data_IF_591077824772
#
_entry.id   IF_591077824772
#
_cell.length_a   1.000
_cell.length_b   1.000
_cell.length_c   1.000
_cell.angle_alpha   90.00
_cell.angle_beta   90.00
_cell.angle_gamma   90.00
#
_symmetry.space_group_name_H-M   'P 1'
#
loop_
_entity.id
_entity.type
_entity.pdbx_description
1 polymer ?
#
# COMPACT_ATOMS: atom_id res chain seq x y z
N UNK A 1 15.86 -36.62 11.71
CA UNK A 1 14.94 -35.89 11.01
C UNK A 1 15.30 -34.87 10.21
N UNK A 2 14.90 -35.16 8.94
CA UNK A 2 15.24 -33.91 7.83
C UNK A 2 14.90 -32.95 8.41
N UNK A 3 15.50 -31.79 8.73
CA UNK A 3 14.93 -30.34 9.34
C UNK A 3 14.17 -29.63 7.43
N UNK A 4 13.36 -29.05 8.16
CA UNK A 4 12.49 -28.45 6.83
C UNK A 4 13.49 -27.07 6.30
N UNK A 5 13.44 -27.72 5.13
CA UNK A 5 14.23 -26.78 4.17
C UNK A 5 13.10 -26.36 2.73
N UNK A 6 11.76 -26.53 2.78
CA UNK A 6 10.83 -26.25 1.67
C UNK A 6 9.29 -26.15 2.19
N UNK A 7 8.93 -25.73 1.32
CA UNK A 7 7.73 -26.22 1.56
C UNK A 7 7.00 -27.16 2.01
N UNK A 8 6.91 -27.99 0.55
CA UNK A 8 7.48 -29.40 1.04
C UNK A 8 7.14 -30.59 2.44
N UNK A 9 8.88 -30.34 2.86
CA UNK A 9 8.77 -30.59 4.06
C UNK A 9 8.47 -30.18 5.36
N UNK A 10 8.54 -28.89 5.22
CA UNK A 10 7.58 -27.96 6.58
C UNK A 10 5.74 -28.34 6.63
N UNK A 11 5.40 -28.85 5.25
CA UNK A 11 3.99 -29.31 4.99
C UNK A 11 3.57 -30.90 5.59
N UNK A 12 5.03 -31.38 5.37
CA UNK A 12 5.00 -32.74 5.98
C UNK A 12 5.66 -33.00 7.50
N UNK A 13 6.11 -31.99 7.91
CA UNK A 13 6.21 -31.86 9.25
C UNK A 13 4.94 -31.77 10.03
N UNK A 14 4.31 -30.65 10.00
CA UNK A 14 2.74 -29.98 10.44
C UNK A 14 1.97 -31.56 10.77
N UNK A 15 2.04 -32.30 9.14
CA UNK A 15 1.22 -33.63 9.30
C UNK A 15 2.07 -34.42 10.20
N UNK A 16 3.04 -34.78 10.13
CA UNK A 16 3.62 -35.44 11.41
C UNK A 16 3.36 -34.99 12.92
N UNK A 17 3.03 -33.66 13.41
CA UNK A 17 3.15 -33.22 14.28
C UNK A 17 1.77 -33.79 14.87
N UNK A 18 0.75 -33.85 14.04
CA UNK A 18 -0.78 -33.72 14.32
C UNK A 18 -0.74 -35.22 14.16
N UNK A 19 -0.03 -36.19 13.87
CA UNK A 19 -0.46 -38.04 14.14
C UNK A 19 -0.01 -38.29 12.56
N UNK A 20 0.47 -37.83 11.33
CA UNK A 20 0.00 -38.75 10.13
C UNK A 20 1.69 -39.43 10.10
N UNK A 21 1.68 -40.74 9.81
CA UNK A 21 1.05 -41.63 9.33
C UNK A 21 -0.09 -42.65 9.85
N UNK A 22 -0.11 -42.08 11.32
CA UNK A 22 -0.94 -43.14 12.29
C UNK A 22 -1.97 -42.95 11.94
N UNK A 23 -2.89 -41.65 12.18
CA UNK A 23 -4.11 -40.90 12.38
C UNK A 23 -3.91 -40.54 10.64
N UNK A 24 -4.98 -40.39 9.89
CA UNK A 24 -5.25 -40.00 8.42
C UNK A 24 -6.03 -38.35 8.77
N UNK A 25 -4.95 -37.43 8.09
CA UNK A 25 -5.60 -35.98 8.06
C UNK A 25 -6.27 -35.78 7.17
N UNK A 26 -7.82 -35.95 6.76
CA UNK A 26 -8.45 -35.37 6.16
C UNK A 26 -8.14 -34.05 5.58
N UNK A 27 -7.01 -33.52 4.98
CA UNK A 27 -7.14 -32.36 4.37
C UNK A 27 -6.63 -32.20 3.33
N UNK A 28 -6.88 -31.88 2.09
CA UNK A 28 -6.33 -32.08 0.88
C UNK A 28 -4.47 -31.21 0.58
N UNK A 29 -3.87 -31.24 -0.51
CA UNK A 29 -2.52 -30.84 -0.23
C UNK A 29 -2.58 -29.81 -0.56
N UNK A 30 -3.58 -28.86 -1.29
CA UNK A 30 -4.05 -27.53 -1.97
C UNK A 30 -3.99 -26.82 -0.45
N UNK A 31 -5.30 -26.90 0.46
CA UNK A 31 -5.86 -26.58 1.49
C UNK A 31 -4.03 -26.08 2.81
N UNK A 32 -3.48 -27.09 2.06
CA UNK A 32 -2.03 -27.22 3.49
C UNK A 32 -1.91 -25.93 2.98
N UNK A 33 -0.61 -26.02 1.54
CA UNK A 33 -0.31 -25.03 0.71
C UNK A 33 -1.02 -23.57 1.14
N UNK A 34 -2.33 -23.72 0.85
CA UNK A 34 -2.81 -22.42 1.29
C UNK A 34 -2.37 -21.65 2.86
N UNK A 35 -2.37 -22.70 3.93
CA UNK A 35 -2.60 -22.46 5.20
C UNK A 35 -1.12 -22.28 5.55
N UNK A 36 -0.34 -23.21 4.73
CA UNK A 36 1.59 -22.20 5.15
C UNK A 36 1.62 -20.81 4.49
N UNK A 37 1.15 -21.12 3.12
CA UNK A 37 1.31 -19.47 2.44
C UNK A 37 0.45 -18.17 3.53
N UNK A 38 -0.50 -18.18 4.62
CA UNK A 38 -1.24 -18.21 5.26
C UNK A 38 0.07 -17.47 6.13
N UNK A 39 0.76 -18.56 6.65
CA UNK A 39 2.18 -18.29 7.96
C UNK A 39 2.93 -17.73 7.51
N UNK A 40 3.19 -17.68 6.00
CA UNK A 40 4.85 -17.18 5.23
C UNK A 40 4.06 -15.88 5.63
N UNK A 41 2.69 -15.62 5.64
CA UNK A 41 2.24 -13.94 5.07
C UNK A 41 2.44 -13.31 6.11
N UNK A 42 1.83 -13.86 7.42
CA UNK A 42 2.04 -13.74 8.97
C UNK A 42 3.24 -13.14 9.54
N UNK A 43 3.83 -14.59 9.11
CA UNK A 43 5.62 -14.10 9.02
C UNK A 43 6.30 -12.97 8.68
N UNK A 44 6.21 -12.89 7.77
CA UNK A 44 6.80 -11.71 6.98
C UNK A 44 6.62 -10.28 7.52
N UNK A 45 4.72 -10.22 8.13
CA UNK A 45 4.39 -8.88 8.40
C UNK A 45 4.81 -8.71 10.14
N UNK A 46 4.69 -9.79 10.76
CA UNK A 46 5.12 -9.51 12.18
C UNK A 46 6.13 -9.75 12.55
N UNK A 47 7.10 -10.70 12.06
CA UNK A 47 8.19 -11.29 12.72
C UNK A 47 9.51 -10.31 12.21
N UNK A 48 10.39 -10.46 13.12
CA UNK A 48 11.60 -9.50 12.35
C UNK A 48 12.37 -10.57 12.26
N UNK A 49 12.17 -12.00 12.22
CA UNK A 49 13.44 -12.81 11.95
C UNK A 49 12.65 -12.48 9.85
N UNK A 50 11.55 -12.60 9.77
CA UNK A 50 11.06 -12.78 8.35
C UNK A 50 12.17 -11.61 7.35
N UNK A 51 12.44 -10.46 7.46
CA UNK A 51 12.55 -9.01 7.22
C UNK A 51 14.38 -9.22 7.58
N UNK A 52 14.83 -8.19 6.55
CA UNK A 52 16.10 -8.10 6.46
C UNK A 52 16.26 -6.28 6.31
N UNK A 53 16.70 -5.72 6.89
CA UNK A 53 17.17 -4.14 6.67
C UNK A 53 17.83 -4.27 5.88
N UNK A 54 17.92 -3.32 4.48
CA UNK A 54 18.85 -3.53 3.14
C UNK A 54 18.62 -1.45 3.05
N UNK A 55 20.12 -1.57 2.30
CA UNK A 55 19.93 -0.20 1.59
C UNK A 55 19.98 -0.22 -0.23
N UNK A 56 18.77 -0.39 -0.65
CA UNK A 56 18.63 -0.41 -2.46
C UNK A 56 19.44 0.76 -2.91
N UNK A 57 19.87 0.56 -3.90
CA UNK A 57 20.53 1.24 -4.74
C UNK A 57 20.01 1.73 -6.24
N UNK A 58 19.50 2.78 -6.54
CA UNK A 58 18.54 2.63 -7.84
C UNK A 58 19.53 3.83 -8.38
N UNK A 59 19.56 3.90 -9.98
CA UNK A 59 20.06 4.76 -10.54
C UNK A 59 18.87 5.80 -11.26
N UNK A 60 19.05 6.61 -11.16
CA UNK A 60 17.92 7.16 -11.77
C UNK A 60 18.13 7.65 -12.99
N UNK A 61 17.15 7.36 -14.42
CA UNK A 61 16.76 7.03 -15.47
C UNK A 61 16.29 8.50 -15.80
N UNK A 62 16.12 8.62 -17.02
CA UNK A 62 15.59 9.59 -17.76
C UNK A 62 13.88 9.62 -17.53
N UNK A 63 13.86 8.15 -17.78
CA UNK A 63 12.33 7.81 -17.39
C UNK A 63 11.64 7.88 -16.32
N UNK A 64 12.47 8.02 -15.18
CA UNK A 64 12.07 8.07 -13.90
C UNK A 64 11.76 9.91 -13.73
N UNK A 65 12.78 10.94 -14.01
CA UNK A 65 12.68 12.25 -14.45
C UNK A 65 11.45 12.71 -14.75
N UNK A 66 11.27 11.94 -16.21
CA UNK A 66 10.38 12.28 -16.90
C UNK A 66 8.51 11.97 -16.10
N UNK A 67 8.72 10.65 -15.56
CA UNK A 67 7.05 10.41 -15.14
C UNK A 67 7.39 11.23 -13.35
N UNK A 68 8.78 11.64 -12.87
CA UNK A 68 8.22 12.56 -11.98
C UNK A 68 7.48 14.02 -12.17
N UNK A 69 7.98 14.63 -13.54
CA UNK A 69 7.46 15.49 -13.52
C UNK A 69 6.10 15.25 -14.23
N UNK A 70 5.44 14.67 -14.69
CA UNK A 70 4.36 13.95 -15.61
C UNK A 70 3.06 14.19 -14.03
N UNK A 71 1.60 14.96 -14.88
CA UNK A 71 0.81 14.50 -13.67
C UNK A 71 -0.37 13.90 -14.48
N UNK A 72 -1.13 13.11 -14.03
CA UNK A 72 -2.41 12.14 -14.60
C UNK A 72 -3.82 12.97 -13.62
N UNK A 73 -4.32 13.84 -14.78
CA UNK A 73 -5.67 14.20 -13.92
C UNK A 73 -6.78 13.37 -14.20
N UNK A 74 -7.32 13.71 -12.58
CA UNK A 74 -8.14 12.71 -12.10
C UNK A 74 -9.47 13.71 -12.01
N UNK A 75 -10.80 13.35 -12.26
CA UNK A 75 -12.07 14.05 -12.54
C UNK A 75 -13.16 13.68 -11.17
N UNK A 76 -13.20 14.57 -10.67
CA UNK A 76 -14.18 14.37 -9.17
C UNK A 76 -15.64 14.72 -9.71
N UNK A 77 -16.50 13.54 -9.98
CA UNK A 77 -18.06 14.17 -10.75
C UNK A 77 -18.76 14.29 -9.55
N UNK A 78 -18.50 14.64 -8.35
CA UNK A 78 -19.16 14.90 -7.02
C UNK A 78 -18.92 16.53 -6.86
N UNK A 79 -19.22 16.96 -7.75
CA UNK A 79 -18.97 18.62 -7.59
C UNK A 79 -20.27 19.24 -7.17
N UNK A 80 -20.23 20.55 -7.04
CA UNK A 80 -21.16 21.69 -7.29
C UNK A 80 -22.33 21.64 -8.15
N UNK A 81 -23.24 21.16 -7.17
CA UNK A 81 -24.67 21.09 -8.50
C UNK A 81 -24.97 22.36 -8.69
N UNK A 82 -25.00 23.06 -10.42
CA UNK A 82 -25.38 24.04 -10.99
C UNK A 82 -27.05 23.49 -11.19
N UNK A 83 -28.02 24.50 -10.92
CA UNK A 83 -29.43 24.19 -11.02
C UNK A 83 -29.95 25.51 -11.98
N UNK A 84 -30.65 25.50 -12.73
CA UNK A 84 -31.27 26.30 -14.05
C UNK A 84 -32.29 25.35 -14.79
N UNK A 85 -33.27 26.36 -15.35
CA UNK A 85 -34.42 25.77 -16.56
C UNK A 85 -34.33 26.33 -17.61
N UNK A 86 -34.79 25.35 -18.70
CA UNK A 86 -34.82 25.70 -20.18
C UNK A 86 -35.46 26.98 -20.39
N UNK A 87 -34.85 27.86 -21.20
CA UNK A 87 -35.53 29.24 -21.78
C UNK A 87 -36.61 28.78 -22.80
N UNK A 88 -36.54 27.57 -23.27
CA UNK A 88 -37.51 27.03 -24.34
C UNK A 88 -37.97 25.96 -24.44
N UNK A 89 -39.04 25.51 -25.17
CA UNK A 89 -39.33 23.87 -25.73
C UNK A 89 -38.19 23.65 -26.98
N UNK A 90 -37.90 22.16 -26.45
CA UNK A 90 -36.71 21.54 -27.79
C UNK A 90 -37.55 20.19 -27.86
N UNK A 91 -37.24 19.98 -29.52
CA UNK A 91 -37.59 19.07 -29.97
C UNK A 91 -36.50 17.89 -30.28
N UNK A 92 -36.75 16.16 -30.20
CA UNK A 92 -35.85 15.26 -29.81
C UNK A 92 -35.44 15.82 -31.40
N UNK A 93 -33.83 15.44 -31.07
CA UNK A 93 -32.65 15.33 -32.09
C UNK A 93 -31.86 17.33 -32.08
N UNK A 94 -32.59 18.18 -31.39
CA UNK A 94 -31.63 19.54 -31.63
C UNK A 94 -30.65 19.54 -30.78
N UNK A 95 -29.54 20.08 -31.37
CA UNK A 95 -28.12 20.29 -30.79
C UNK A 95 -27.50 21.06 -30.14
N UNK A 96 -28.62 22.15 -29.70
CA UNK A 96 -28.42 23.75 -29.11
C UNK A 96 -29.47 23.30 -28.46
N UNK A 97 -29.28 24.06 -26.85
CA UNK A 97 -30.28 24.07 -25.91
C UNK A 97 -29.79 25.87 -25.17
N UNK A 98 -30.82 26.74 -25.00
CA UNK A 98 -30.69 27.62 -24.47
C UNK A 98 -31.12 27.70 -22.84
N UNK A 99 -30.38 28.26 -22.03
CA UNK A 99 -31.28 28.16 -20.26
C UNK A 99 -31.33 29.05 -20.52
N UNK A 100 -31.88 29.54 -19.08
CA UNK A 100 -32.54 30.62 -18.72
C UNK A 100 -31.23 31.51 -18.09
N UNK A 101 -30.24 30.86 -17.85
CA UNK A 101 -29.07 31.34 -16.77
C UNK A 101 -27.78 30.08 -16.75
N UNK A 102 -26.37 30.75 -17.45
CA UNK A 102 -25.58 30.00 -18.00
C UNK A 102 -24.31 30.07 -17.06
N UNK A 103 -24.85 30.88 -15.78
CA UNK A 103 -23.68 31.56 -15.28
C UNK A 103 -23.37 29.97 -14.72
N UNK A 104 -21.82 29.97 -14.07
CA UNK A 104 -21.49 29.11 -13.30
C UNK A 104 -20.94 27.21 -14.05
N UNK A 105 -21.57 27.32 -15.45
CA UNK A 105 -21.30 26.18 -16.09
C UNK A 105 -20.10 26.52 -16.61
N UNK A 106 -19.60 25.36 -16.84
CA UNK A 106 -18.15 25.02 -17.50
C UNK A 106 -18.26 24.63 -18.92
N UNK A 107 -16.80 25.30 -19.60
CA UNK A 107 -16.97 25.04 -21.35
C UNK A 107 -17.40 24.28 -21.82
N UNK A 108 -17.50 23.27 -21.00
CA UNK A 108 -17.98 21.57 -21.86
C UNK A 108 -18.34 20.94 -20.61
N UNK A 109 -18.93 19.93 -20.64
CA UNK A 109 -19.30 18.98 -19.71
C UNK A 109 -20.54 18.40 -19.87
N UNK A 110 -21.62 17.83 -18.84
CA UNK A 110 -22.98 16.97 -19.26
C UNK A 110 -23.73 17.60 -18.34
N UNK A 111 -25.12 17.71 -18.87
CA UNK A 111 -26.57 18.29 -18.27
C UNK A 111 -27.15 16.94 -18.23
N UNK A 112 -27.99 17.63 -17.15
CA UNK A 112 -29.22 16.65 -17.35
C UNK A 112 -30.30 17.30 -16.84
N UNK A 113 -31.04 16.98 -18.21
CA UNK A 113 -32.70 17.55 -17.74
C UNK A 113 -33.54 16.49 -17.32
N UNK A 114 -34.39 17.32 -16.71
CA UNK A 114 -35.79 16.83 -15.56
C UNK A 114 -36.80 16.38 -16.95
N UNK A 115 -37.30 15.28 -16.12
CA UNK A 115 -38.56 14.81 -16.81
C UNK A 115 -39.74 15.53 -16.39
N UNK A 116 -40.14 16.20 -17.50
CA UNK A 116 -41.49 17.13 -17.89
C UNK A 116 -42.60 16.51 -18.40
N UNK A 117 -43.75 16.55 -17.38
CA UNK A 117 -45.13 15.94 -18.01
C UNK A 117 -44.69 14.15 -18.71
N UNK A 118 -44.71 14.42 -19.74
CA UNK A 118 -44.80 13.17 -20.33
C UNK A 118 -43.40 12.75 -21.17
N UNK A 119 -42.39 13.69 -21.01
CA UNK A 119 -40.91 13.14 -21.27
C UNK A 119 -40.31 12.92 -20.31
N UNK A 120 -39.52 11.52 -20.71
CA UNK A 120 -37.99 11.15 -19.48
C UNK A 120 -37.42 12.27 -19.43
N UNK A 121 -36.83 11.89 -18.27
CA UNK A 121 -35.20 12.81 -18.05
C UNK A 121 -34.41 12.19 -19.34
N UNK A 122 -33.43 12.91 -19.41
CA UNK A 122 -32.35 12.74 -20.08
C UNK A 122 -30.44 13.42 -19.68
N UNK A 123 -29.49 12.38 -19.77
CA UNK A 123 -28.72 13.40 -19.73
C UNK A 123 -27.79 13.07 -21.03
N UNK A 124 -27.26 14.80 -21.34
CA UNK A 124 -26.66 14.87 -22.55
C UNK A 124 -25.25 15.26 -22.21
N UNK A 125 -24.39 15.43 -22.96
CA UNK A 125 -23.32 16.35 -23.25
C UNK A 125 -23.07 17.48 -24.04
N UNK A 126 -22.37 18.45 -23.72
CA UNK A 126 -22.31 19.46 -24.48
C UNK A 126 -21.12 20.40 -24.46
N UNK A 127 -20.33 20.73 -26.13
CA UNK A 127 -19.44 20.95 -26.17
C UNK A 127 -18.78 22.31 -26.29
N UNK A 128 -20.02 22.82 -25.69
CA UNK A 128 -19.64 24.94 -25.53
C UNK A 128 -20.64 25.37 -24.78
N UNK A 129 -20.19 26.78 -24.23
CA UNK A 129 -21.23 27.65 -23.72
C UNK A 129 -20.96 28.77 -24.65
N UNK A 130 -21.61 29.58 -25.19
CA UNK A 130 -22.10 30.69 -25.68
C UNK A 130 -23.09 31.62 -25.23
N UNK A 131 -22.79 32.46 -24.16
CA UNK A 131 -23.45 33.05 -23.24
C UNK A 131 -24.86 32.34 -23.12
N UNK A 132 -26.02 31.80 -23.10
CA UNK A 132 -26.71 31.00 -22.60
C UNK A 132 -27.24 30.24 -23.49
N UNK A 133 -26.73 30.05 -24.23
CA UNK A 133 -26.42 28.56 -25.37
C UNK A 133 -25.60 27.89 -24.83
N UNK A 134 -26.07 26.41 -25.12
CA UNK A 134 -25.37 25.47 -25.19
C UNK A 134 -25.12 24.82 -26.25
N UNK A 135 -24.20 24.17 -26.97
CA UNK A 135 -23.76 23.34 -27.81
C UNK A 135 -23.87 21.98 -27.67
N UNK A 136 -24.94 20.88 -27.76
CA UNK A 136 -25.45 19.78 -26.76
C UNK A 136 -25.24 18.19 -27.60
N UNK A 137 -24.59 17.43 -27.45
CA UNK A 137 -25.63 16.45 -28.52
C UNK A 137 -26.36 16.30 -28.78
N UNK A 138 -26.95 15.42 -29.81
CA UNK A 138 -28.63 15.54 -30.27
C UNK A 138 -29.64 15.37 -29.27
N UNK A 139 -30.36 15.76 -28.65
CA UNK A 139 -31.53 15.41 -27.89
C UNK A 139 -32.08 13.87 -28.32
N UNK A 140 -32.14 13.14 -26.80
CA UNK A 140 -33.11 11.80 -27.63
C UNK A 140 -34.70 11.94 -27.41
N UNK A 141 -34.97 12.88 -26.14
CA UNK A 141 -36.45 13.17 -25.62
C UNK A 141 -36.60 14.99 -26.26
N UNK A 142 -38.27 14.78 -26.18
CA UNK A 142 -38.06 16.56 -26.27
C UNK A 142 -38.68 16.69 -24.92
N UNK A 143 -38.58 18.61 -24.82
CA UNK A 143 -38.54 18.65 -23.46
C UNK A 143 -39.04 20.29 -23.52
N UNK A 144 -40.04 20.63 -22.74
CA UNK A 144 -40.92 21.86 -22.76
C UNK A 144 -40.02 22.83 -21.59
N UNK A 145 -40.57 24.53 -22.29
CA UNK A 145 -40.02 25.59 -21.89
C UNK A 145 -40.05 25.17 -19.93
N UNK A 146 -39.05 25.88 -19.25
CA UNK A 146 -39.23 25.67 -17.71
C UNK A 146 -38.75 24.12 -17.17
N UNK A 147 -38.03 23.18 -17.95
CA UNK A 147 -37.81 21.87 -17.77
C UNK A 147 -36.24 22.26 -16.86
N UNK A 148 -36.18 21.63 -15.37
CA UNK A 148 -35.11 21.70 -14.89
C UNK A 148 -33.52 20.91 -15.26
N UNK A 149 -33.02 21.89 -15.47
CA UNK A 149 -31.75 21.38 -15.41
C UNK A 149 -30.73 21.73 -14.55
N UNK A 150 -29.32 20.42 -14.68
CA UNK A 150 -28.58 20.50 -13.64
C UNK A 150 -27.39 20.29 -13.99
N UNK A 151 -26.73 20.85 -13.96
CA UNK A 151 -25.31 20.21 -14.24
C UNK A 151 -24.06 19.91 -13.11
N UNK A 152 -23.29 19.40 -13.27
CA UNK A 152 -22.36 18.83 -11.87
C UNK A 152 -21.18 19.36 -12.06
N UNK A 153 -20.59 20.06 -11.86
CA UNK A 153 -19.10 20.71 -12.03
C UNK A 153 -18.07 19.37 -11.76
N UNK A 154 -17.51 19.42 -12.84
CA UNK A 154 -16.37 18.50 -12.81
C UNK A 154 -15.19 19.22 -12.33
N UNK A 155 -15.10 18.52 -10.96
CA UNK A 155 -13.32 19.12 -10.61
C UNK A 155 -12.64 18.14 -10.96
N UNK A 156 -11.34 18.66 -11.68
CA UNK A 156 -9.93 17.97 -12.47
C UNK A 156 -9.15 18.35 -11.32
N UNK A 157 -8.72 17.42 -10.91
CA UNK A 157 -7.11 17.17 -9.52
C UNK A 157 -6.35 16.61 -10.49
N UNK A 158 -5.15 17.79 -10.43
CA UNK A 158 -3.76 16.99 -10.75
C UNK A 158 -2.78 16.02 -9.66
N UNK A 159 -3.03 15.14 -9.96
CA UNK A 159 -2.08 14.09 -9.40
C UNK A 159 -0.95 13.67 -9.62
N UNK A 160 0.50 14.35 -8.99
CA UNK A 160 1.52 13.86 -9.63
C UNK A 160 2.33 11.76 -9.34
N UNK A 161 2.63 12.22 -10.40
CA UNK A 161 3.56 10.58 -11.28
C UNK A 161 4.93 10.72 -10.22
N UNK A 162 5.01 11.08 -9.46
CA UNK A 162 6.77 11.24 -8.49
C UNK A 162 6.51 9.83 -7.81
N UNK A 163 6.64 8.89 -8.66
CA UNK A 163 6.89 7.69 -7.81
C UNK A 163 8.45 6.86 -8.46
N UNK A 164 8.99 6.12 -7.73
CA UNK A 164 9.70 5.28 -8.54
C UNK A 164 9.40 3.47 -8.10
N UNK A 165 9.00 2.69 -8.69
CA UNK A 165 8.55 1.29 -8.73
C UNK A 165 9.50 0.71 -7.84
N UNK A 166 9.15 0.12 -6.47
CA UNK A 166 10.17 -0.60 -6.35
C UNK A 166 9.77 -2.52 -6.36
N UNK A 167 10.86 -3.17 -5.94
CA UNK A 167 10.80 -4.39 -5.79
C UNK A 167 9.98 -5.41 -4.67
N UNK A 168 9.60 -6.29 -5.70
CA UNK A 168 8.26 -7.46 -4.82
C UNK A 168 8.91 -7.85 -3.44
N UNK A 169 9.93 -7.40 -3.37
CA UNK A 169 10.77 -7.99 -1.84
C UNK A 169 10.60 -7.52 -0.99
N UNK A 170 10.56 -5.91 -0.98
CA UNK A 170 10.46 -5.08 -0.37
C UNK A 170 8.80 -4.51 0.84
N UNK A 171 9.00 -4.75 1.91
CA UNK A 171 8.38 -4.77 2.51
C UNK A 171 7.27 -3.12 3.16
N UNK A 172 8.82 -2.50 3.40
CA UNK A 172 8.19 -1.02 3.52
C UNK A 172 9.71 -0.22 3.42
N UNK A 173 10.02 1.13 3.33
CA UNK A 173 10.63 1.73 2.79
C UNK A 173 10.69 3.13 4.44
N UNK A 174 12.04 3.13 4.90
CA UNK A 174 12.42 3.81 6.29
C UNK A 174 12.42 5.11 5.54
N UNK A 175 13.72 5.48 4.76
CA UNK A 175 13.81 6.49 4.86
C UNK A 175 15.05 6.85 3.56
N UNK A 176 14.71 7.65 2.55
CA UNK A 176 15.95 8.14 1.59
C UNK A 176 16.90 8.87 1.93
N UNK A 177 18.47 8.57 1.82
CA UNK A 177 19.13 9.15 2.02
C UNK A 177 19.53 10.50 1.14
N UNK A 178 19.84 11.53 1.79
CA UNK A 178 19.42 12.63 0.70
C UNK A 178 20.99 12.34 -0.22
N UNK A 179 20.25 13.19 -1.22
CA UNK A 179 21.63 13.31 -2.24
C UNK A 179 22.76 14.06 -2.22
N UNK A 180 23.61 13.53 -1.58
CA UNK A 180 25.16 14.18 -1.62
C UNK A 180 25.52 14.78 -2.58
N UNK A 181 25.91 16.26 -3.04
CA UNK A 181 27.27 16.54 -4.10
C UNK A 181 28.52 15.37 -3.53
N UNK A 182 28.61 14.89 -4.07
CA UNK A 182 29.77 13.97 -4.06
C UNK A 182 31.40 14.73 -4.41
N UNK A 183 30.76 15.80 -5.67
CA UNK A 183 31.85 16.50 -6.12
C UNK A 183 32.52 17.11 -5.58
N UNK A 184 31.92 17.80 -4.08
CA UNK A 184 32.72 18.98 -3.46
C UNK A 184 32.25 18.56 -2.10
N UNK A 185 33.82 17.82 -1.31
CA UNK A 185 33.94 17.31 0.22
C UNK A 185 34.86 18.85 0.05
N UNK A 186 34.22 20.04 0.53
CA UNK A 186 35.01 21.21 0.41
C UNK A 186 35.02 21.03 1.63
N UNK A 187 36.43 20.77 2.14
CA UNK A 187 36.89 21.35 3.78
C UNK A 187 36.64 23.16 4.18
N UNK A 188 35.94 23.40 3.20
CA UNK A 188 34.92 24.69 4.16
C UNK A 188 33.63 24.48 3.94
N UNK A 189 33.02 23.39 3.82
CA UNK A 189 31.44 22.73 4.29
C UNK A 189 31.53 22.86 5.26
N UNK A 190 30.70 23.62 5.88
CA UNK A 190 29.87 23.98 7.73
C UNK A 190 29.67 22.59 8.01
N UNK A 191 29.66 21.40 7.57
CA UNK A 191 29.32 20.07 7.84
C UNK A 191 30.64 19.46 8.42
N UNK A 192 31.55 19.55 7.46
CA UNK A 192 33.07 18.99 7.59
C UNK A 192 33.54 19.78 9.06
N UNK A 193 33.55 20.91 8.86
CA UNK A 193 33.90 21.38 9.89
C UNK A 193 33.51 21.73 11.33
N UNK A 194 32.11 21.54 11.77
CA UNK A 194 31.24 20.94 12.30
C UNK A 194 31.59 19.47 13.08
N UNK A 195 32.05 18.56 12.06
CA UNK A 195 32.08 17.20 12.58
C UNK A 195 33.79 17.15 12.69
N UNK A 196 34.26 18.01 12.20
CA UNK A 196 36.06 18.22 12.60
C UNK A 196 35.82 18.43 13.94
N UNK A 197 35.16 19.84 14.45
CA UNK A 197 35.18 20.09 15.90
C UNK A 197 34.88 19.06 16.87
N UNK A 198 34.13 18.31 16.31
CA UNK A 198 33.11 17.32 16.91
C UNK A 198 34.47 16.34 17.63
N UNK A 199 35.38 15.72 16.52
CA UNK A 199 36.36 14.96 16.71
C UNK A 199 37.87 15.31 17.72
N UNK A 200 37.73 16.76 17.52
CA UNK A 200 38.44 17.79 18.42
C UNK A 200 38.12 17.46 20.36
N UNK A 201 36.73 17.58 20.21
CA UNK A 201 36.17 17.32 21.66
C UNK A 201 36.26 16.34 22.02
N UNK A 202 36.21 15.08 21.92
CA UNK A 202 36.41 13.80 21.97
C UNK A 202 37.53 13.42 23.22
N UNK A 203 38.25 14.23 23.46
CA UNK A 203 39.58 13.96 24.38
C UNK A 203 39.18 14.29 25.65
N UNK A 204 38.17 15.17 26.29
CA UNK A 204 38.04 15.76 27.58
C UNK A 204 36.47 15.39 28.02
N UNK A 205 35.63 15.78 27.46
CA UNK A 205 34.20 15.95 27.89
C UNK A 205 33.35 14.47 28.35
N UNK A 206 32.01 14.85 28.80
CA UNK A 206 31.48 13.71 29.56
C UNK A 206 30.26 13.24 28.31
N UNK A 207 30.04 12.29 28.26
CA UNK A 207 29.44 11.41 27.30
C UNK A 207 28.37 12.00 27.30
N UNK A 208 27.30 12.58 28.02
CA UNK A 208 26.02 13.74 28.53
C UNK A 208 26.42 14.82 27.43
N UNK A 209 27.55 15.63 27.15
CA UNK A 209 28.23 16.44 25.97
C UNK A 209 27.99 16.11 24.54
N UNK A 210 28.51 14.83 24.58
CA UNK A 210 28.79 14.21 22.92
C UNK A 210 27.29 14.14 22.62
N UNK A 211 26.65 13.61 23.19
CA UNK A 211 25.35 13.13 22.79
C UNK A 211 24.08 14.37 22.69
N UNK A 212 24.44 15.12 23.23
CA UNK A 212 23.85 16.57 23.40
C UNK A 212 24.89 17.14 21.78
N UNK A 213 25.64 17.69 21.91
CA UNK A 213 26.15 17.75 20.45
C UNK A 213 26.00 16.96 18.91
N UNK A 214 25.87 15.82 19.34
CA UNK A 214 25.26 14.66 18.60
C UNK A 214 23.41 15.34 18.01
N UNK A 215 22.72 15.91 19.60
CA UNK A 215 21.23 16.01 18.72
C UNK A 215 21.54 17.26 17.85
N UNK A 216 22.27 18.10 18.43
CA UNK A 216 22.57 19.50 17.50
C UNK A 216 22.96 19.41 16.50
N UNK A 217 24.02 18.02 15.81
CA UNK A 217 24.22 18.28 14.67
C UNK A 217 23.06 17.07 13.68
N UNK A 218 22.46 16.70 14.52
CA UNK A 218 20.86 16.32 13.86
C UNK A 218 19.94 16.69 13.62
N UNK A 219 19.88 18.22 13.89
CA UNK A 219 18.91 19.02 14.31
C UNK A 219 19.71 19.88 13.03
N UNK A 220 20.72 20.42 13.04
CA UNK A 220 21.44 20.87 11.97
C UNK A 220 21.39 20.52 10.29
N UNK A 221 21.51 18.89 10.56
CA UNK A 221 21.20 18.02 9.16
C UNK A 221 20.11 18.18 9.00
N UNK A 222 18.67 18.28 9.66
CA UNK A 222 17.67 18.44 9.15
C UNK A 222 17.47 19.68 8.38
N UNK A 223 17.81 20.87 9.00
CA UNK A 223 17.50 21.66 8.79
C UNK A 223 18.12 22.22 7.27
N UNK A 224 19.66 21.70 7.05
CA UNK A 224 20.34 22.39 6.27
C UNK A 224 20.08 21.19 4.93
N UNK A 225 19.55 19.67 4.86
CA UNK A 225 19.76 18.95 4.16
C UNK A 225 18.31 18.88 3.93
N UNK A 226 17.17 18.84 4.83
CA UNK A 226 16.03 18.55 4.55
C UNK A 226 15.17 17.09 4.49
N UNK A 227 15.13 15.95 4.99
CA UNK A 227 14.39 15.01 4.67
C UNK A 227 13.72 15.01 3.56
N UNK A 228 13.59 14.45 2.40
CA UNK A 228 12.72 13.99 1.52
C UNK A 228 11.56 13.35 1.95
N UNK A 229 9.89 13.93 2.32
CA UNK A 229 9.28 13.53 2.72
C UNK A 229 8.83 11.85 1.58
N UNK A 230 8.22 10.54 2.15
CA UNK A 230 8.24 9.34 1.50
C UNK A 230 6.86 9.25 1.84
N UNK A 231 6.74 8.31 0.35
CA UNK A 231 5.17 7.53 0.93
C UNK A 231 5.44 6.52 0.24
N UNK A 232 5.08 5.03 1.09
CA UNK A 232 5.47 3.42 0.27
C UNK A 232 3.87 3.04 0.30
N UNK A 233 3.25 2.46 -0.84
CA UNK A 233 2.47 1.10 -0.27
C UNK A 233 2.75 0.36 -1.49
N UNK A 234 2.88 -0.73 -0.16
CA UNK A 234 2.72 -2.10 -0.79
C UNK A 234 2.20 -2.97 -1.65
N UNK A 235 1.34 -2.44 -1.90
CA UNK A 235 0.36 -3.08 -2.94
C UNK A 235 0.69 -2.58 -4.00
N UNK A 236 0.68 -1.18 -4.14
CA UNK A 236 1.11 -0.43 -5.74
C UNK A 236 2.57 -0.82 -5.91
N UNK A 237 3.60 -0.97 -5.01
CA UNK A 237 4.85 -1.47 -4.99
C UNK A 237 5.30 0.17 -5.62
N UNK A 238 4.92 1.08 -5.06
CA UNK A 238 4.66 2.53 -5.57
C UNK A 238 6.06 3.23 -4.23
N UNK A 239 6.90 4.00 -4.51
CA UNK A 239 7.76 5.16 -3.85
C UNK A 239 7.49 5.78 -3.97
N UNK A 240 6.74 7.19 -3.61
CA UNK A 240 6.57 8.58 -3.56
C UNK A 240 7.44 8.82 -2.95
N UNK A 241 7.97 9.84 -3.74
CA UNK A 241 9.05 10.79 -3.65
C UNK A 241 8.69 12.32 -3.49
N UNK A 242 8.41 13.27 -2.70
CA UNK A 242 8.20 14.72 -2.83
C UNK A 242 9.15 15.44 -2.85
N UNK A 243 9.77 15.51 -3.92
CA UNK A 243 10.62 16.15 -4.53
C UNK A 243 10.72 16.99 -5.86
N UNK A 244 11.78 17.72 -6.37
CA UNK A 244 11.38 18.56 -7.53
C UNK A 244 12.16 17.52 -8.60
N UNK A 245 11.54 16.81 -9.34
CA UNK A 245 12.58 15.82 -10.56
C UNK A 245 13.64 16.59 -11.35
N UNK A 246 12.68 17.65 -11.39
CA UNK A 246 13.62 18.58 -12.52
C UNK A 246 15.05 19.53 -12.22
N UNK A 247 15.19 19.79 -10.73
CA UNK A 247 16.10 20.69 -9.99
C UNK A 247 16.77 19.69 -9.15
N UNK A 248 16.05 18.58 -8.05
CA UNK A 248 16.93 18.13 -6.97
C UNK A 248 17.59 16.56 -7.66
N UNK A 249 17.08 16.63 -8.92
CA UNK A 249 18.04 15.65 -9.63
C UNK A 249 18.78 14.69 -10.83
N UNK A 250 20.01 14.75 -11.06
CA UNK A 250 20.44 14.64 -12.43
C UNK A 250 20.16 12.72 -12.65
N UNK A 251 20.11 12.61 -13.97
CA UNK A 251 20.10 11.50 -14.88
C UNK A 251 21.56 11.19 -14.59
N UNK A 252 21.23 9.66 -13.94
CA UNK A 252 22.39 8.64 -14.39
C UNK A 252 22.90 8.95 -12.66
N UNK A 253 22.43 9.60 -11.95
CA UNK A 253 22.15 9.66 -9.93
C UNK A 253 21.98 8.66 -9.52
N UNK A 254 22.66 8.37 -8.51
CA UNK A 254 22.18 7.24 -7.95
C UNK A 254 21.42 7.93 -5.92
N UNK A 255 19.71 7.17 -6.05
CA UNK A 255 19.20 7.11 -4.68
C UNK A 255 19.89 5.76 -4.37
N UNK A 256 20.06 6.38 -2.91
CA UNK A 256 20.19 4.90 -1.77
C UNK A 256 18.65 5.13 -0.80
N UNK A 257 17.89 4.09 -0.62
CA UNK A 257 16.51 3.73 0.15
C UNK A 257 16.92 2.95 0.94
N UNK A 258 16.68 3.57 2.17
CA UNK A 258 16.98 2.49 3.18
C UNK A 258 15.40 1.60 3.37
N UNK A 259 15.15 0.39 3.28
CA UNK A 259 14.27 -0.86 3.86
C UNK A 259 14.12 -1.53 4.35
N UNK A 260 13.19 -2.53 4.63
CA UNK A 260 12.94 -3.34 4.98
C UNK A 260 12.45 -4.26 4.25
N UNK A 261 13.19 -5.81 4.09
CA UNK A 261 12.81 -6.69 2.74
C UNK A 261 12.84 -7.87 3.22
N UNK A 262 11.78 -8.10 2.65
CA UNK A 262 11.26 -10.03 2.99
C UNK A 262 12.65 -11.06 2.38
N UNK A 263 12.78 -12.09 3.16
CA UNK A 263 14.21 -13.22 2.87
C UNK A 263 13.35 -13.72 2.29
N UNK A 264 13.51 -14.04 1.09
CA UNK A 264 13.13 -15.21 -0.04
C UNK A 264 13.42 -16.43 0.35
N UNK A 265 12.40 -17.51 0.58
CA UNK A 265 12.43 -18.56 1.56
C UNK A 265 13.15 -19.66 0.37
N UNK A 266 13.14 -19.36 -1.11
CA UNK A 266 13.93 -19.74 -2.33
C UNK A 266 15.26 -19.98 -1.86
N UNK A 267 15.93 -18.77 -1.52
CA UNK A 267 16.76 -18.26 -1.18
C UNK A 267 18.07 -18.91 0.40
N UNK A 268 17.20 -18.70 1.19
CA UNK A 268 16.62 -18.62 2.55
C UNK A 268 16.33 -19.80 3.31
N UNK A 269 16.24 -20.94 3.14
CA UNK A 269 15.37 -22.31 3.12
C UNK A 269 15.50 -22.38 4.83
N UNK A 270 16.19 -21.85 5.56
CA UNK A 270 16.22 -21.65 7.22
C UNK A 270 15.30 -21.10 7.70
N UNK A 271 14.31 -20.49 6.82
CA UNK A 271 13.02 -19.86 7.28
C UNK A 271 11.80 -20.79 7.46
N UNK A 272 12.19 -21.95 6.82
CA UNK A 272 10.87 -23.21 7.09
C UNK A 272 11.71 -23.85 8.69
N UNK A 273 12.52 -23.72 8.99
CA UNK A 273 12.63 -24.53 9.43
C UNK A 273 12.60 -23.61 11.58
N UNK A 274 12.56 -22.21 11.09
CA UNK A 274 11.60 -21.01 12.56
C UNK A 274 10.64 -22.12 13.22
N UNK A 275 11.11 -21.79 14.79
CA UNK A 275 10.13 -22.40 15.69
C UNK A 275 9.14 -21.96 15.56
N UNK A 276 8.43 -20.76 15.27
CA UNK A 276 7.22 -20.07 15.46
C UNK A 276 6.39 -20.03 14.30
N UNK A 277 7.05 -20.20 12.93
CA UNK A 277 6.45 -20.51 12.04
C UNK A 277 6.11 -21.96 11.51
N UNK A 278 6.81 -22.45 11.90
CA UNK A 278 6.37 -24.34 12.52
C UNK A 278 5.14 -24.60 13.31
N UNK A 279 5.24 -23.68 14.41
CA UNK A 279 4.32 -23.89 15.53
C UNK A 279 3.10 -22.95 14.99
N UNK A 280 2.73 -22.29 14.32
CA UNK A 280 1.93 -21.80 13.16
C UNK A 280 1.20 -22.16 12.08
N UNK A 281 1.75 -22.70 11.29
CA UNK A 281 1.81 -23.57 10.10
C UNK A 281 1.01 -24.74 10.77
N UNK A 282 1.36 -25.43 11.58
CA UNK A 282 1.04 -26.20 12.51
C UNK A 282 -0.71 -26.52 12.61
N UNK A 283 -0.77 -24.91 13.90
CA UNK A 283 -2.05 -24.53 14.07
C UNK A 283 -2.76 -24.38 12.73
N UNK A 284 -2.90 -23.48 12.10
CA UNK A 284 -3.19 -23.18 10.94
C UNK A 284 -3.78 -24.43 10.43
N UNK A 285 -3.28 -25.67 9.81
CA UNK A 285 -3.44 -26.79 9.88
C UNK A 285 -4.20 -27.61 10.33
N UNK A 286 -4.40 -27.59 11.55
CA UNK A 286 -5.11 -28.05 12.40
C UNK A 286 -6.45 -27.56 12.33
N UNK A 287 -6.50 -26.18 12.33
CA UNK A 287 -7.79 -25.46 12.47
C UNK A 287 -8.81 -25.52 11.03
N UNK A 288 -8.07 -26.29 9.71
CA UNK A 288 -8.60 -26.24 8.57
C UNK A 288 -8.89 -27.92 8.72
N UNK A 289 -8.72 -28.84 9.05
CA UNK A 289 -8.92 -30.56 10.08
C UNK A 289 -9.62 -30.20 10.56
N UNK A 290 -10.04 -29.25 11.85
CA UNK A 290 -11.51 -29.31 12.63
C UNK A 290 -12.20 -28.81 11.73
N UNK A 291 -11.95 -27.71 10.66
CA UNK A 291 -12.99 -26.84 9.99
C UNK A 291 -13.88 -28.09 9.09
N UNK A 292 -13.10 -28.89 8.34
CA UNK A 292 -13.18 -30.09 7.46
C UNK A 292 -13.85 -31.01 7.87
N UNK A 293 -13.69 -31.72 9.31
CA UNK A 293 -14.60 -32.33 10.19
C UNK A 293 -15.92 -31.80 10.90
N UNK A 294 -16.05 -30.88 10.78
CA UNK A 294 -17.23 -30.07 11.59
C UNK A 294 -18.75 -30.54 10.97
N UNK A 295 -18.26 -30.28 9.58
CA UNK A 295 -19.34 -31.01 8.97
C UNK A 295 -19.90 -32.41 9.27
N UNK A 296 -19.23 -33.47 9.94
CA UNK A 296 -19.40 -34.39 11.06
C UNK A 296 -20.13 -34.61 12.08
N UNK A 297 -20.32 -33.41 12.82
CA UNK A 297 -19.95 -33.48 13.77
C UNK A 297 -21.43 -33.75 14.42
N UNK A 298 -21.38 -35.03 15.38
CA UNK A 298 -22.60 -35.90 16.11
C UNK A 298 -23.20 -36.59 15.01
N UNK A 299 -22.27 -36.82 14.04
CA UNK A 299 -22.43 -38.45 13.38
C UNK A 299 -21.86 -39.37 14.19
N UNK A 300 -22.79 -40.55 14.59
CA UNK A 300 -22.21 -41.45 15.56
C UNK A 300 -21.36 -42.83 14.16
N UNK A 301 -20.03 -42.87 13.85
CA UNK A 301 -19.86 -43.97 13.23
C UNK A 301 -20.15 -45.47 13.95
N UNK A 302 -20.25 -46.35 13.16
CA UNK A 302 -20.34 -48.00 14.06
C UNK A 302 -19.61 -48.06 14.70
N UNK A 303 -19.99 -48.39 15.97
CA UNK A 303 -18.96 -48.69 17.12
C UNK A 303 -19.22 -47.40 18.20
N UNK A 304 -20.13 -46.49 18.38
CA UNK A 304 -20.28 -45.40 19.14
C UNK A 304 -19.62 -44.18 19.04
N UNK A 305 -18.37 -44.36 18.23
CA UNK A 305 -17.01 -43.15 18.06
C UNK A 305 -17.66 -42.28 17.22
N UNK A 306 -17.81 -40.33 18.21
CA UNK A 306 -18.37 -39.51 17.40
C UNK A 306 -17.04 -38.70 17.01
N UNK A 307 -17.51 -38.19 16.05
CA UNK A 307 -16.12 -37.50 15.57
C UNK A 307 -16.46 -35.78 16.22
N UNK A 308 -15.39 -35.01 16.62
CA UNK A 308 -15.47 -34.34 17.76
C UNK A 308 -14.84 -33.46 16.53
N UNK A 309 -15.05 -32.86 15.66
CA UNK A 309 -14.11 -31.69 15.01
C UNK A 309 -14.37 -30.34 15.48
N UNK A 310 -15.48 -30.16 16.30
CA UNK A 310 -15.61 -28.85 17.08
C UNK A 310 -14.11 -28.52 18.16
N UNK A 311 -14.20 -29.76 18.71
CA UNK A 311 -12.94 -29.59 19.71
C UNK A 311 -11.48 -29.36 19.30
N UNK A 312 -11.40 -30.10 17.81
CA UNK A 312 -10.21 -29.42 17.28
C UNK A 312 -10.11 -28.33 16.61
N UNK A 313 -10.81 -27.79 16.23
CA UNK A 313 -10.79 -26.17 15.78
C UNK A 313 -10.81 -25.31 16.93
N UNK A 314 -11.41 -25.59 18.05
CA UNK A 314 -11.35 -24.25 19.25
C UNK A 314 -10.17 -24.61 19.71
N UNK A 315 -9.73 -25.85 20.35
CA UNK A 315 -7.96 -25.92 20.39
C UNK A 315 -7.00 -25.28 19.21
N UNK A 316 -7.10 -25.25 18.40
CA UNK A 316 -6.35 -24.64 17.40
C UNK A 316 -6.36 -23.07 17.12
N UNK A 317 -8.33 -22.64 17.24
CA UNK A 317 -8.02 -21.47 17.57
C UNK A 317 -7.61 -20.95 18.86
N UNK A 318 -7.50 -21.45 19.76
CA UNK A 318 -6.89 -21.00 21.32
C UNK A 318 -5.31 -20.98 21.03
N UNK A 319 -4.50 -21.92 20.48
CA UNK A 319 -3.12 -21.70 19.59
C UNK A 319 -2.70 -20.90 18.99
N UNK A 320 -3.38 -20.53 17.50
CA UNK A 320 -3.38 -19.51 17.15
C UNK A 320 -3.23 -17.66 17.85
N UNK A 321 -4.18 -17.73 18.62
CA UNK A 321 -4.53 -16.38 19.23
C UNK A 321 -3.09 -16.24 19.98
N UNK A 322 -2.71 -17.60 20.62
CA UNK A 322 -1.79 -17.38 21.98
C UNK A 322 -0.80 -16.77 20.86
N UNK A 323 -0.26 -17.88 19.69
CA UNK A 323 1.42 -18.01 18.82
C UNK A 323 0.88 -16.00 18.56
N UNK A 324 0.04 -15.49 18.03
CA UNK A 324 -0.31 -14.09 17.54
C UNK A 324 0.09 -12.91 18.53
N UNK A 325 -0.69 -13.35 20.09
CA UNK A 325 -0.19 -12.68 21.19
C UNK A 325 1.24 -12.96 21.34
N UNK A 326 2.17 -13.90 20.79
CA UNK A 326 3.47 -14.34 21.41
C UNK A 326 4.35 -13.63 20.45
N UNK A 327 4.20 -13.70 19.33
CA UNK A 327 4.32 -12.95 18.32
C UNK A 327 4.56 -11.42 18.24
N UNK A 328 3.83 -10.34 19.29
CA UNK A 328 3.59 -8.93 19.30
C UNK A 328 4.15 -8.78 20.58
N UNK A 329 4.34 -9.85 21.40
CA UNK A 329 5.50 -9.66 22.72
C UNK A 329 6.72 -9.78 22.72
N UNK A 330 7.22 -10.84 21.88
CA UNK A 330 7.91 -11.68 22.15
C UNK A 330 9.43 -11.89 21.36
N UNK A 331 8.24 -11.67 19.89
CA UNK A 331 9.20 -11.23 18.82
C UNK A 331 9.44 -10.25 18.22
N UNK A 332 8.72 -8.94 18.66
CA UNK A 332 9.27 -8.05 17.96
C UNK A 332 10.46 -7.67 17.81
N UNK A 333 11.20 -6.21 16.88
CA UNK A 333 12.52 -5.93 16.66
C UNK A 333 12.84 -5.32 18.40
N UNK A 334 14.06 -5.95 19.05
CA UNK A 334 14.47 -5.28 20.11
C UNK A 334 14.63 -4.01 19.41
N UNK A 335 14.30 -3.08 20.84
CA UNK A 335 14.34 -1.49 20.86
C UNK A 335 16.14 -1.89 20.35
N UNK A 336 16.62 -1.25 19.44
CA UNK A 336 18.03 -1.09 19.08
C UNK A 336 17.79 0.06 19.76
N UNK A 337 18.82 0.46 20.89
CA UNK A 337 19.87 1.46 21.06
C UNK A 337 20.92 1.24 20.05
N UNK A 338 21.09 2.25 19.34
CA UNK A 338 22.18 2.12 18.71
C UNK A 338 22.93 2.61 19.05
N UNK A 339 23.68 1.75 20.01
CA UNK A 339 25.27 2.13 20.01
C UNK A 339 26.31 2.22 18.83
N UNK A 340 25.95 3.15 18.57
CA UNK A 340 27.21 3.65 17.19
C UNK A 340 28.35 2.85 17.51
#
# INVERSE_FOLDING_TARGET
>A
MAIPNSKATLKQWCKRKLGYPVIDINIDEDQCDDRIDEALQYFYTFQYGGMQRCYLKHKITQADVDRGNADTSEVATDGNQITTTLDGAYLAGATTVVLTSAAGFPATGSITIAADGTNAAETVTYSAVTGNTLTTAALANAHDSGSGVTSVEAITWSLGQAYLPMPDSVQSVLRVLPFSDRGNLNMFDIRYQLRLNDLYDFSSESVIHYQMTMWHLDFLDMILIGEKPIQFNVHQRRLYINMDWGDDVEVDEYIIIEAYRKLDPTIWTDIYNDLWLKKYATALIKRQWGENLMKFNGVTMLGVVTMNGGAIFEAAMQEIQLLEEQSKTTWEEPIMMDIG
#
